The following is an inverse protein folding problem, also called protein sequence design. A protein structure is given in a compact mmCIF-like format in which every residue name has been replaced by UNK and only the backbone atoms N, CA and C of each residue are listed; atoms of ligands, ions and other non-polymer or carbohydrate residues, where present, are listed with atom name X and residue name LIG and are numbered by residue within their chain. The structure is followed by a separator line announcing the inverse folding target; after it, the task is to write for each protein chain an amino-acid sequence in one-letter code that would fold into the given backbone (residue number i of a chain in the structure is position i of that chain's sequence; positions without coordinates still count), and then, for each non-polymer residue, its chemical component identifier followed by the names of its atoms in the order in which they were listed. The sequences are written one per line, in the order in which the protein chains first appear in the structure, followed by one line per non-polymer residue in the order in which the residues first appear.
data_IF_273604820476
#
_entry.id   IF_273604820476
#
_cell.length_a   1.000
_cell.length_b   1.000
_cell.length_c   1.000
_cell.angle_alpha   90.00
_cell.angle_beta   90.00
_cell.angle_gamma   90.00
#
_symmetry.space_group_name_H-M   'P 1'
#
loop_
_entity.id
_entity.type
_entity.pdbx_description
1 polymer ?
#
# COMPACT_ATOMS: atom_id res chain seq x y z
N UNK A 1 -0.53 -57.63 -18.86
CA UNK A 1 -1.01 -56.14 -18.73
C UNK A 1 -0.79 -55.87 -17.30
N UNK A 2 0.20 -54.63 -18.02
CA UNK A 2 0.91 -53.76 -16.41
C UNK A 2 1.50 -53.05 -17.32
N UNK A 3 0.69 -51.74 -17.89
CA UNK A 3 1.59 -50.27 -18.19
C UNK A 3 0.32 -49.17 -17.96
N UNK A 4 -0.79 -49.59 -17.18
CA UNK A 4 -2.10 -48.38 -17.36
C UNK A 4 -1.84 -47.35 -15.83
N UNK A 5 -0.96 -47.41 -14.99
CA UNK A 5 -1.04 -47.20 -13.71
C UNK A 5 0.04 -45.82 -13.96
N UNK A 6 0.67 -45.33 -14.84
CA UNK A 6 1.85 -44.14 -14.51
C UNK A 6 1.29 -43.20 -15.49
N UNK A 7 0.15 -42.94 -16.22
CA UNK A 7 -0.24 -41.75 -16.50
C UNK A 7 -1.13 -40.95 -15.66
N UNK A 8 -1.82 -41.29 -14.54
CA UNK A 8 -2.96 -40.60 -13.56
C UNK A 8 -2.14 -39.41 -12.41
N UNK A 9 -0.79 -39.28 -12.25
CA UNK A 9 -0.24 -38.84 -11.26
C UNK A 9 0.43 -37.51 -11.92
N UNK A 10 0.29 -37.01 -13.19
CA UNK A 10 1.11 -35.79 -14.06
C UNK A 10 0.41 -34.65 -14.15
N UNK A 11 -1.31 -35.30 -13.88
CA UNK A 11 -2.09 -34.44 -14.54
C UNK A 11 -2.53 -33.37 -12.95
N UNK A 12 -2.41 -34.12 -11.68
CA UNK A 12 -2.81 -33.07 -10.63
C UNK A 12 -1.55 -32.18 -10.48
N UNK A 13 -0.81 -32.34 -10.72
CA UNK A 13 0.09 -30.97 -10.61
C UNK A 13 0.47 -29.68 -11.44
N UNK A 14 -0.43 -30.42 -12.42
CA UNK A 14 -0.81 -29.10 -13.29
C UNK A 14 -1.45 -28.40 -13.01
N UNK A 15 -2.97 -28.48 -12.48
CA UNK A 15 -3.96 -27.74 -11.90
C UNK A 15 -3.46 -26.77 -10.58
N UNK A 16 -2.79 -27.30 -9.87
CA UNK A 16 -2.83 -26.32 -8.54
C UNK A 16 -1.23 -25.08 -8.73
N UNK A 17 -0.95 -25.38 -9.77
CA UNK A 17 0.36 -24.44 -10.47
C UNK A 17 -0.27 -23.37 -10.98
N UNK A 18 -1.48 -23.24 -11.86
CA UNK A 18 -2.31 -22.82 -12.70
C UNK A 18 -2.89 -21.55 -11.64
N UNK A 19 -3.26 -22.05 -10.46
CA UNK A 19 -4.23 -21.07 -10.01
C UNK A 19 -3.20 -20.12 -9.03
N UNK A 20 -1.41 -20.64 -8.54
CA UNK A 20 -0.82 -19.62 -8.11
C UNK A 20 -0.02 -18.90 -8.62
N UNK A 21 0.25 -19.38 -10.02
CA UNK A 21 0.84 -18.07 -10.73
C UNK A 21 -0.10 -16.81 -11.38
N UNK A 22 -1.48 -17.12 -11.43
CA UNK A 22 -2.61 -15.84 -11.66
C UNK A 22 -2.18 -14.95 -10.43
N UNK A 23 -2.74 -15.64 -9.86
CA UNK A 23 -2.27 -15.03 -7.73
C UNK A 23 -1.48 -14.15 -7.22
N UNK A 24 -0.07 -14.62 -7.81
CA UNK A 24 1.09 -13.98 -7.82
C UNK A 24 1.16 -13.22 -8.60
N UNK A 25 0.92 -13.25 -9.46
CA UNK A 25 0.77 -12.28 -10.71
C UNK A 25 0.00 -11.03 -10.53
N UNK A 26 -1.42 -11.06 -10.10
CA UNK A 26 -2.47 -9.73 -9.61
C UNK A 26 -2.06 -9.45 -8.63
N UNK A 27 -1.52 -10.08 -7.13
CA UNK A 27 -1.14 -9.61 -6.04
C UNK A 27 0.59 -8.49 -5.94
N UNK A 28 1.15 -9.07 -6.77
CA UNK A 28 2.40 -8.16 -7.42
C UNK A 28 1.96 -6.74 -7.81
N UNK A 29 0.89 -6.87 -8.73
CA UNK A 29 0.45 -5.53 -9.67
C UNK A 29 -0.15 -4.80 -8.49
N UNK A 30 -1.55 -5.41 -7.77
CA UNK A 30 -1.74 -4.52 -7.04
C UNK A 30 -1.30 -3.72 -5.50
N UNK A 31 -0.08 -5.06 -5.28
CA UNK A 31 0.77 -4.06 -4.71
C UNK A 31 1.88 -2.88 -5.00
N UNK A 32 1.83 -2.81 -5.93
CA UNK A 32 2.95 -1.63 -6.61
C UNK A 32 1.72 -0.88 -7.35
N UNK A 33 0.75 -0.81 -7.15
CA UNK A 33 -0.60 -0.10 -7.83
C UNK A 33 -0.84 0.79 -6.29
N UNK A 34 -0.65 0.00 -4.95
CA UNK A 34 -0.75 0.31 -3.73
C UNK A 34 0.17 1.33 -3.17
N UNK A 35 1.14 0.79 -3.57
CA UNK A 35 2.09 1.52 -2.74
C UNK A 35 2.17 3.23 -3.83
N UNK A 36 2.10 3.07 -4.87
CA UNK A 36 2.08 4.52 -5.61
C UNK A 36 0.58 5.30 -4.84
N UNK A 37 -0.38 4.16 -5.12
CA UNK A 37 -1.49 5.22 -4.76
C UNK A 37 -1.38 5.85 -3.02
N UNK A 38 -0.75 5.20 -1.97
CA UNK A 38 -0.37 5.25 -0.77
C UNK A 38 0.18 6.60 -0.90
N UNK A 39 1.68 6.91 -1.87
CA UNK A 39 2.77 7.60 -2.39
C UNK A 39 1.89 9.15 -2.36
N UNK A 40 0.99 8.85 -3.38
CA UNK A 40 0.22 9.84 -3.95
C UNK A 40 -0.72 10.39 -2.59
N UNK A 41 -1.28 9.83 -2.16
CA UNK A 41 -1.78 10.37 -0.77
C UNK A 41 -0.88 11.00 -0.20
N UNK A 42 0.10 10.59 0.20
CA UNK A 42 0.87 10.86 1.39
C UNK A 42 1.09 12.84 0.80
N UNK A 43 1.71 12.29 -0.75
CA UNK A 43 2.06 13.96 -1.13
C UNK A 43 1.16 14.94 -1.16
N UNK A 44 -0.05 14.66 -1.59
CA UNK A 44 -1.42 15.01 -1.26
C UNK A 44 -1.44 15.86 0.38
N UNK A 45 -1.29 14.67 1.29
CA UNK A 45 -1.53 15.02 2.41
C UNK A 45 -0.13 16.40 2.94
N UNK A 46 1.20 16.16 2.07
CA UNK A 46 2.19 17.43 2.41
C UNK A 46 2.12 18.20 1.70
N UNK A 47 1.48 18.63 0.75
CA UNK A 47 1.38 19.77 -0.07
C UNK A 47 0.07 20.07 -0.07
N UNK A 48 -0.69 20.02 0.58
CA UNK A 48 -1.96 21.07 0.85
C UNK A 48 -1.11 21.10 3.26
N UNK A 49 -0.47 21.40 3.01
CA UNK A 49 0.15 21.17 4.69
C UNK A 49 1.60 21.96 4.73
N UNK A 50 2.07 21.27 4.10
CA UNK A 50 3.50 21.83 4.36
C UNK A 50 4.00 22.95 3.43
N UNK A 51 3.62 23.61 2.80
CA UNK A 51 4.01 24.99 1.62
C UNK A 51 4.98 25.69 1.44
N UNK A 52 5.63 26.04 2.81
CA UNK A 52 6.83 26.79 3.37
C UNK A 52 8.14 26.47 3.01
N UNK A 53 8.05 25.14 3.02
CA UNK A 53 9.91 24.53 2.68
C UNK A 53 9.48 23.08 1.75
N UNK A 54 10.44 23.40 1.00
CA UNK A 54 9.77 21.80 0.19
C UNK A 54 10.59 20.83 0.64
N UNK A 55 11.91 20.67 1.41
CA UNK A 55 12.53 19.70 2.35
C UNK A 55 11.64 19.72 3.65
N UNK A 56 11.28 20.14 3.84
CA UNK A 56 10.08 19.44 5.08
C UNK A 56 9.25 18.85 4.68
N UNK A 57 8.30 19.43 3.66
CA UNK A 57 7.57 18.16 2.68
C UNK A 57 8.00 17.35 2.22
N UNK A 58 9.27 17.10 1.53
CA UNK A 58 9.62 15.73 1.46
C UNK A 58 10.43 15.17 2.79
N UNK A 59 10.76 15.49 3.30
CA UNK A 59 11.24 15.31 4.44
C UNK A 59 9.94 14.47 5.36
N UNK A 60 8.64 14.85 5.59
CA UNK A 60 7.50 14.12 5.73
C UNK A 60 6.85 13.20 4.86
N UNK A 61 6.98 13.36 3.89
CA UNK A 61 6.72 11.92 2.66
C UNK A 61 7.33 10.73 3.32
N UNK A 62 8.94 11.13 2.80
CA UNK A 62 9.60 9.94 3.19
C UNK A 62 9.61 9.20 4.78
N UNK A 63 9.53 10.18 5.63
CA UNK A 63 9.12 9.52 6.91
C UNK A 63 8.11 8.67 7.26
N UNK A 64 6.72 9.24 6.56
CA UNK A 64 5.57 8.29 6.59
C UNK A 64 5.92 7.05 5.76
N UNK A 65 6.64 6.97 4.81
CA UNK A 65 6.93 5.88 3.87
C UNK A 65 7.73 4.99 4.49
N UNK A 66 8.74 5.81 5.32
CA UNK A 66 9.57 4.66 6.05
C UNK A 66 8.47 3.76 7.56
N UNK A 67 7.58 4.75 7.73
CA UNK A 67 6.87 4.12 9.15
C UNK A 67 5.54 3.40 8.41
N UNK A 68 5.18 3.28 6.99
CA UNK A 68 3.94 2.30 6.57
C UNK A 68 4.83 1.07 5.61
N UNK A 69 3.74 0.53 5.69
CA UNK A 69 3.58 -0.90 4.97
C UNK A 69 2.60 -1.04 4.31
N UNK A 70 2.58 -1.41 2.30
CA UNK A 70 1.79 -1.43 1.92
C UNK A 70 1.39 -3.28 1.60
N UNK A 71 0.44 -3.98 1.84
CA UNK A 71 0.13 -5.06 1.78
C UNK A 71 -0.77 -5.54 1.47
N UNK A 72 -1.12 -6.34 0.11
CA UNK A 72 -2.27 -7.14 -0.36
C UNK A 72 -3.08 -8.40 0.53
N UNK A 73 -4.04 -8.02 0.83
CA UNK A 73 -4.48 -9.21 1.75
C UNK A 73 -5.41 -10.20 1.58
N UNK A 74 -6.04 -9.81 0.19
CA UNK A 74 -6.87 -11.01 -0.14
C UNK A 74 -6.44 -10.26 -1.61
N UNK A 75 -6.69 -11.49 -2.58
CA UNK A 75 -7.00 -11.67 -4.07
C UNK A 75 -7.63 -12.67 -4.29
N UNK A 76 -8.92 -12.45 -5.19
CA UNK A 76 -10.12 -13.17 -5.57
C UNK A 76 -10.17 -13.40 -7.28
N UNK A 77 -10.22 -14.54 -7.54
CA UNK A 77 -10.14 -14.63 -8.99
C UNK A 77 -12.03 -15.19 -8.87
N UNK A 78 -12.33 -14.04 -9.97
CA UNK A 78 -13.97 -14.78 -9.99
C UNK A 78 -13.88 -14.84 -11.00
N UNK A 79 -13.31 -15.06 -12.24
CA UNK A 79 -13.39 -15.92 -13.20
C UNK A 79 -11.53 -15.93 -14.39
N UNK A 80 -11.84 -16.86 -15.04
CA UNK A 80 -10.53 -16.69 -15.84
C UNK A 80 -9.88 -14.99 -16.31
N UNK A 81 -10.89 -14.68 -16.68
CA UNK A 81 -10.09 -12.83 -17.04
C UNK A 81 -11.16 -11.58 -16.55
N UNK A 82 -11.63 -12.14 -14.88
CA UNK A 82 -11.40 -11.31 -13.77
C UNK A 82 -11.25 -11.68 -12.37
N UNK A 83 -10.49 -10.56 -11.78
CA UNK A 83 -10.43 -10.71 -10.18
C UNK A 83 -10.44 -9.39 -9.45
N UNK A 84 -10.77 -9.65 -8.35
CA UNK A 84 -10.37 -8.00 -7.48
C UNK A 84 -9.29 -8.58 -6.32
N UNK A 85 -8.70 -7.33 -5.97
CA UNK A 85 -7.68 -7.49 -5.09
C UNK A 85 -7.79 -6.02 -3.74
N UNK A 86 -7.67 -6.43 -2.49
CA UNK A 86 -8.08 -5.85 -1.24
C UNK A 86 -6.46 -5.20 -1.41
N UNK A 87 -6.19 -3.84 -1.13
CA UNK A 87 -4.75 -3.74 -0.72
C UNK A 87 -5.25 -2.64 0.51
N UNK A 88 -4.37 -3.22 1.97
CA UNK A 88 -4.30 -2.08 3.05
C UNK A 88 -2.97 -1.52 3.04
N UNK A 89 -2.59 -0.52 4.01
CA UNK A 89 -2.05 -0.25 4.63
C UNK A 89 -1.49 -0.42 6.21
N UNK A 90 -0.58 -0.85 6.41
CA UNK A 90 -0.22 -0.01 8.01
C UNK A 90 0.40 0.68 8.38
N UNK A 91 -0.12 2.20 8.83
CA UNK A 91 0.82 2.87 8.60
C UNK A 91 -0.17 3.99 10.21
N UNK A 92 0.58 5.01 10.84
CA UNK A 92 -0.06 5.86 11.20
C UNK A 92 -1.69 6.41 10.98
N UNK A 93 -2.61 6.53 12.38
CA UNK A 93 -3.82 6.95 11.96
C UNK A 93 -3.87 8.08 11.14
N UNK A 94 -4.84 8.42 10.27
CA UNK A 94 -4.87 9.80 9.38
C UNK A 94 -4.78 10.74 10.22
N UNK A 95 -5.94 10.92 11.01
CA UNK A 95 -5.66 12.12 12.36
C UNK A 95 -4.51 12.73 12.97
N UNK A 96 -3.55 11.66 13.22
CA UNK A 96 -2.03 11.89 13.75
C UNK A 96 -1.45 12.26 12.88
N UNK A 97 -1.55 11.79 11.51
CA UNK A 97 -0.81 11.81 9.99
C UNK A 97 -1.10 13.48 10.07
N UNK A 98 -2.35 13.81 9.32
CA UNK A 98 -3.02 15.01 9.13
C UNK A 98 -2.27 16.19 10.26
N UNK A 99 -2.30 15.68 11.16
CA UNK A 99 -1.26 16.69 12.65
C UNK A 99 -0.48 17.00 12.52
N UNK A 100 0.61 15.51 12.49
CA UNK A 100 1.87 16.14 12.50
C UNK A 100 2.11 16.50 11.00
N UNK A 101 1.63 16.74 10.24
CA UNK A 101 1.69 17.32 8.65
C UNK A 101 0.98 18.75 8.80
N UNK A 102 0.59 18.96 10.03
CA UNK A 102 -0.30 20.81 9.70
C UNK A 102 1.05 21.12 10.90
N UNK A 103 1.83 20.74 11.71
CA UNK A 103 2.42 21.45 12.62
C UNK A 103 3.97 21.76 12.06
N UNK A 104 4.12 20.36 10.96
CA UNK A 104 5.24 20.87 10.46
C UNK A 104 5.33 22.14 9.76
N UNK A 105 3.87 21.96 8.47
CA UNK A 105 3.77 23.28 8.25
C UNK A 105 3.23 24.55 8.84
N UNK A 106 3.51 24.76 10.09
CA UNK A 106 3.71 25.86 11.14
C UNK A 106 4.59 26.44 11.61
N UNK A 107 6.11 25.40 10.93
CA UNK A 107 7.38 25.70 11.29
C UNK A 107 7.85 26.48 10.66
N UNK A 108 8.60 27.70 10.98
CA UNK A 108 9.55 28.60 10.61
C UNK A 108 10.27 28.31 8.99
N UNK A 109 10.14 28.32 8.13
CA UNK A 109 10.94 28.14 7.21
C UNK A 109 12.48 28.12 7.88
N UNK A 110 13.03 29.20 8.38
CA UNK A 110 14.64 29.23 9.20
C UNK A 110 14.85 27.77 9.68
N UNK A 111 13.93 27.29 10.01
CA UNK A 111 14.05 26.07 11.22
C UNK A 111 13.76 24.58 10.62
N UNK A 112 13.01 24.70 9.48
CA UNK A 112 12.47 23.33 8.74
C UNK A 112 13.33 22.36 8.71
N UNK A 113 15.00 22.34 9.06
CA UNK A 113 16.02 21.45 8.67
C UNK A 113 16.01 20.68 10.36
N UNK A 114 15.20 21.59 11.48
CA UNK A 114 15.63 20.97 12.95
C UNK A 114 13.83 20.78 13.10
N UNK A 115 13.17 20.24 12.56
CA UNK A 115 12.10 19.27 12.80
C UNK A 115 11.85 17.83 12.97
N UNK A 116 11.90 17.29 13.65
CA UNK A 116 12.09 15.78 14.27
C UNK A 116 10.98 15.34 13.89
N UNK A 117 10.31 14.36 13.12
CA UNK A 117 9.16 14.10 13.26
C UNK A 117 9.10 12.43 14.02
N UNK A 118 9.98 12.01 14.17
CA UNK A 118 9.58 10.62 15.33
C UNK A 118 9.32 11.57 16.64
N UNK A 119 9.95 12.66 17.41
CA UNK A 119 9.78 12.87 18.21
C UNK A 119 8.23 13.82 18.77
N UNK A 120 7.49 14.36 17.49
CA UNK A 120 6.96 15.23 17.09
C UNK A 120 5.30 14.08 17.13
N UNK A 121 5.76 13.00 16.40
CA UNK A 121 4.78 11.58 16.14
C UNK A 121 4.40 11.50 17.98
N UNK A 122 5.07 11.09 18.85
CA UNK A 122 5.20 10.72 20.28
C UNK A 122 4.21 12.07 21.05
N UNK A 123 4.91 13.18 20.77
CA UNK A 123 4.18 14.61 21.54
C UNK A 123 2.90 14.67 20.75
N UNK A 124 2.24 14.40 19.99
CA UNK A 124 1.05 14.21 19.37
C UNK A 124 0.16 13.44 19.82
N UNK A 125 1.04 12.19 20.03
CA UNK A 125 -0.01 10.97 20.19
C UNK A 125 -0.45 10.77 21.51
N UNK A 126 0.26 11.36 22.41
CA UNK A 126 -0.06 12.43 23.72
C UNK A 126 -1.08 13.17 23.77
N UNK A 127 -0.71 13.83 23.36
CA UNK A 127 -1.95 15.33 22.98
C UNK A 127 -3.61 14.58 22.75
N UNK A 128 -3.31 13.70 21.80
CA UNK A 128 -4.80 13.57 21.04
C UNK A 128 -5.76 12.54 21.94
N UNK A 129 -4.81 11.40 22.62
CA UNK A 129 -5.18 10.42 23.35
C UNK A 129 -4.72 9.06 22.15
N UNK A 130 -4.03 9.29 21.51
CA UNK A 130 -3.79 8.01 20.59
C UNK A 130 -2.37 7.92 20.76
N UNK A 131 -2.39 6.33 20.59
CA UNK A 131 -1.22 5.33 20.04
C UNK A 131 -0.36 5.89 19.22
N UNK A 132 0.79 6.49 19.25
CA UNK A 132 1.61 6.24 18.00
C UNK A 132 2.14 5.41 17.23
N UNK A 133 1.21 3.89 17.61
CA UNK A 133 1.07 2.82 17.08
C UNK A 133 1.04 3.09 15.30
N UNK A 134 1.48 2.31 14.29
CA UNK A 134 0.88 2.04 13.22
C UNK A 134 -0.46 1.41 13.04
N UNK A 135 -1.71 1.31 12.47
CA UNK A 135 -2.83 0.30 12.61
C UNK A 135 -3.20 0.35 11.50
N UNK A 136 -3.53 -0.98 10.83
CA UNK A 136 -3.96 -1.59 9.06
C UNK A 136 -5.34 -0.58 8.95
N UNK A 137 -4.66 -0.12 7.85
CA UNK A 137 -6.10 0.66 7.13
C UNK A 137 -6.35 0.25 5.73
N UNK A 138 -7.73 0.80 5.82
CA UNK A 138 -7.83 -0.05 4.09
C UNK A 138 -7.62 1.15 2.70
N UNK A 139 -6.67 0.19 2.05
CA UNK A 139 -6.57 1.44 1.25
C UNK A 139 -6.95 1.82 -0.35
N UNK A 140 -7.11 0.78 -0.86
CA UNK A 140 -8.15 0.48 -1.94
C UNK A 140 -8.53 -0.77 -2.35
N UNK A 141 -9.70 -1.39 -3.13
CA UNK A 141 -9.59 -2.90 -3.84
C UNK A 141 -9.63 -2.15 -5.12
N UNK A 142 -8.91 -3.11 -6.35
CA UNK A 142 -8.68 -3.14 -7.44
C UNK A 142 -9.36 -4.29 -7.87
N UNK A 143 -10.63 -4.01 -8.96
CA UNK A 143 -10.47 -5.02 -10.36
C UNK A 143 -10.01 -4.82 -11.15
N UNK A 144 -9.73 -6.17 -11.83
CA UNK A 144 -9.04 -6.17 -13.09
C UNK A 144 -9.45 -7.55 -14.12
N UNK A 145 -9.01 -6.88 -15.03
CA UNK A 145 -9.70 -7.28 -16.28
C UNK A 145 -8.15 -8.43 -17.17
N UNK A 146 -8.37 -9.40 -17.69
CA UNK A 146 -7.25 -9.73 -18.23
C UNK A 146 -7.45 -9.63 -20.03
N UNK A 147 -6.64 -8.85 -20.86
CA UNK A 147 -6.50 -8.37 -21.65
C UNK A 147 -6.76 -9.73 -22.67
N UNK A 148 -7.08 -9.47 -24.47
CA UNK A 148 -6.83 -10.56 -25.14
C UNK A 148 -5.54 -11.22 -25.61
N UNK A 149 -4.41 -10.37 -24.94
CA UNK A 149 -2.92 -10.81 -24.63
C UNK A 149 -2.84 -11.56 -23.90
N UNK A 150 -3.68 -11.77 -22.70
CA UNK A 150 -3.29 -12.22 -21.23
C UNK A 150 -2.97 -11.69 -20.44
N UNK A 151 -2.57 -10.33 -20.28
CA UNK A 151 -2.52 -9.94 -19.15
C UNK A 151 -2.89 -8.48 -18.75
N UNK A 152 -2.92 -8.80 -17.55
CA UNK A 152 -4.20 -7.99 -16.59
C UNK A 152 -3.90 -6.80 -15.95
N UNK A 153 -4.33 -5.86 -16.43
CA UNK A 153 -5.03 -4.75 -15.86
C UNK A 153 -6.24 -4.14 -14.90
N UNK A 154 -5.54 -2.82 -14.81
CA UNK A 154 -6.78 -2.58 -13.58
C UNK A 154 -8.29 -2.13 -14.81
N UNK A 155 -9.31 -2.45 -13.87
CA UNK A 155 -10.86 -1.86 -14.27
C UNK A 155 -10.90 -0.67 -13.82
N UNK A 156 -10.85 0.54 -14.90
CA UNK A 156 -11.15 1.93 -14.17
C UNK A 156 -12.81 2.46 -14.67
#
# INVERSE_FOLDING_TARGET
MKNTLRLSLCLFFVLLSACTSQEGKIKKLALELGEKKFQEQLKIEADDSIKQSEWLNKSYQEFMLKKSEVEVVEVKLLTETKATAVVVVNTYPPSLRMTLARIAGGMDPGRSRSFNFAEAVNGIGKQIGKSPEPIELPLIMYKFNKTSAGTWVVEF
#
